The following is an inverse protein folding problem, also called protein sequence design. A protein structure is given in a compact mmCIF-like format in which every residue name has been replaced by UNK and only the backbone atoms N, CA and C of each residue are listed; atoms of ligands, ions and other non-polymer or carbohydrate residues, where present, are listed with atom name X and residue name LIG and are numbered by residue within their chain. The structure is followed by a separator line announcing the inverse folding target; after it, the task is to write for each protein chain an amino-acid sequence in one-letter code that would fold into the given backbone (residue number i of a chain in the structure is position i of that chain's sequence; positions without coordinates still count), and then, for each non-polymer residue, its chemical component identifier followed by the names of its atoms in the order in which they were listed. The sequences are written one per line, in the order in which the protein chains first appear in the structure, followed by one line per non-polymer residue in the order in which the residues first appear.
data_IF_744369379703
#
_entry.id   IF_744369379703
#
_cell.length_a   1.000
_cell.length_b   1.000
_cell.length_c   1.000
_cell.angle_alpha   90.00
_cell.angle_beta   90.00
_cell.angle_gamma   90.00
#
_symmetry.space_group_name_H-M   'P 1'
#
loop_
_entity.id
_entity.type
_entity.pdbx_description
1 polymer ?
#
# COMPACT_ATOMS: atom_id res chain seq x y z
N UNK A 1 -55.00 -13.70 34.81
CA UNK A 1 -54.11 -14.53 35.39
C UNK A 1 -55.15 -15.84 35.72
N UNK A 2 -54.75 -17.05 35.22
CA UNK A 2 -55.46 -18.35 34.77
C UNK A 2 -56.20 -18.55 33.43
N UNK A 3 -55.38 -19.54 32.53
CA UNK A 3 -54.86 -20.62 32.81
C UNK A 3 -54.42 -21.21 31.89
N UNK A 4 -53.04 -21.92 31.97
CA UNK A 4 -52.81 -23.49 31.97
C UNK A 4 -53.24 -24.39 30.62
N UNK A 5 -52.33 -24.93 30.18
CA UNK A 5 -52.04 -25.66 28.53
C UNK A 5 -52.99 -26.59 27.72
N UNK A 6 -51.84 -26.70 26.96
CA UNK A 6 -51.26 -28.03 26.41
C UNK A 6 -50.70 -27.94 25.42
N UNK A 7 -50.10 -29.00 24.80
CA UNK A 7 -49.48 -29.73 23.88
C UNK A 7 -49.95 -30.06 22.64
N UNK A 8 -49.76 -30.22 21.78
CA UNK A 8 -49.36 -31.25 20.62
C UNK A 8 -48.66 -31.00 19.61
N UNK A 9 -47.56 -31.86 19.13
CA UNK A 9 -46.77 -32.29 18.38
C UNK A 9 -47.59 -33.01 17.19
N UNK A 10 -47.26 -32.96 16.07
CA UNK A 10 -47.83 -33.80 14.65
C UNK A 10 -46.66 -33.67 13.62
N UNK A 11 -45.83 -34.20 13.55
CA UNK A 11 -45.26 -34.59 12.25
C UNK A 11 -45.94 -35.47 11.29
N UNK A 12 -46.33 -35.20 10.22
CA UNK A 12 -46.58 -35.53 8.48
C UNK A 12 -45.65 -35.51 7.85
N UNK A 13 -45.86 -36.72 7.20
CA UNK A 13 -44.36 -36.45 5.96
C UNK A 13 -44.86 -36.52 4.71
N UNK A 14 -43.66 -36.40 3.58
CA UNK A 14 -44.05 -36.32 2.17
C UNK A 14 -45.15 -36.69 1.35
N UNK A 15 -44.69 -35.86 0.47
CA UNK A 15 -45.52 -36.73 -0.55
C UNK A 15 -44.69 -35.92 -1.86
N UNK A 16 -43.61 -36.45 -2.50
CA UNK A 16 -43.08 -36.42 -3.53
C UNK A 16 -44.04 -36.01 -4.50
N UNK A 17 -43.68 -34.84 -5.73
CA UNK A 17 -44.21 -34.50 -6.61
C UNK A 17 -43.22 -34.01 -7.36
N UNK A 18 -41.97 -34.90 -8.43
CA UNK A 18 -40.92 -34.60 -9.24
C UNK A 18 -41.71 -33.87 -10.10
N UNK A 19 -41.02 -32.80 -10.57
CA UNK A 19 -41.26 -31.48 -11.68
C UNK A 19 -40.13 -31.41 -12.40
N UNK A 20 -39.74 -31.53 -12.99
CA UNK A 20 -38.15 -30.67 -14.02
C UNK A 20 -37.73 -29.66 -13.85
N UNK A 21 -36.17 -29.65 -13.77
CA UNK A 21 -35.31 -28.33 -13.80
C UNK A 21 -36.60 -27.33 -14.51
N UNK A 22 -35.61 -25.89 -14.04
CA UNK A 22 -35.77 -24.62 -14.53
C UNK A 22 -34.77 -23.80 -13.68
N UNK A 23 -33.61 -23.49 -13.71
CA UNK A 23 -32.96 -22.24 -13.45
C UNK A 23 -33.27 -21.75 -12.23
N UNK A 24 -32.00 -21.55 -11.54
CA UNK A 24 -32.09 -21.01 -9.70
C UNK A 24 -31.87 -19.76 -10.59
N UNK A 25 -32.03 -18.08 -9.99
CA UNK A 25 -31.78 -16.95 -10.56
C UNK A 25 -30.30 -16.88 -10.28
N UNK A 26 -29.79 -17.00 -11.60
CA UNK A 26 -28.29 -16.27 -11.31
C UNK A 26 -27.73 -15.40 -10.47
N UNK A 27 -26.84 -15.91 -9.28
CA UNK A 27 -26.38 -14.77 -8.95
C UNK A 27 -25.20 -14.69 -9.76
N UNK A 28 -25.31 -12.75 -10.06
CA UNK A 28 -24.72 -12.10 -10.56
C UNK A 28 -23.21 -12.31 -9.88
N UNK A 29 -22.48 -13.20 -10.96
CA UNK A 29 -21.28 -13.42 -10.33
C UNK A 29 -20.25 -12.32 -9.54
N UNK A 30 -19.39 -12.32 -8.72
CA UNK A 30 -19.22 -11.57 -7.70
C UNK A 30 -17.60 -10.97 -8.67
N UNK A 31 -17.90 -9.08 -8.94
CA UNK A 31 -16.96 -8.58 -9.79
C UNK A 31 -15.61 -8.83 -9.72
N UNK A 32 -15.18 -9.10 -11.07
CA UNK A 32 -14.15 -9.47 -10.77
C UNK A 32 -12.50 -8.76 -9.73
N UNK A 33 -12.66 -10.11 -9.12
CA UNK A 33 -11.50 -9.94 -7.62
C UNK A 33 -10.13 -10.49 -8.11
N UNK A 34 -9.11 -10.08 -7.98
CA UNK A 34 -7.72 -10.27 -8.52
C UNK A 34 -7.06 -10.92 -7.71
N UNK A 35 -6.68 -12.46 -7.35
CA UNK A 35 -5.79 -13.04 -6.39
C UNK A 35 -4.52 -12.09 -6.11
N UNK A 36 -4.29 -12.03 -5.01
CA UNK A 36 -2.97 -11.36 -4.28
C UNK A 36 -1.84 -12.37 -4.34
N UNK A 37 -2.47 -13.23 -3.38
CA UNK A 37 -1.44 -14.43 -2.85
C UNK A 37 -1.58 -14.77 -1.68
N UNK A 38 -1.34 -15.93 -0.94
CA UNK A 38 -1.66 -16.60 0.58
C UNK A 38 -1.18 -14.86 1.60
N UNK A 39 -2.09 -14.98 2.77
CA UNK A 39 -1.96 -13.96 3.77
C UNK A 39 -0.13 -14.16 4.17
N UNK A 40 0.27 -15.19 5.02
CA UNK A 40 0.96 -15.53 5.17
C UNK A 40 2.40 -15.01 4.35
N UNK A 41 2.25 -15.54 3.23
CA UNK A 41 3.57 -15.07 2.25
C UNK A 41 3.26 -13.58 2.26
N UNK A 42 2.67 -12.66 2.29
CA UNK A 42 2.26 -11.56 1.57
C UNK A 42 2.65 -10.44 3.32
N UNK A 43 2.28 -11.32 3.85
CA UNK A 43 3.45 -10.58 5.69
C UNK A 43 4.48 -10.86 5.71
N UNK A 44 5.03 -11.78 5.40
CA UNK A 44 6.56 -12.33 5.44
C UNK A 44 7.49 -11.90 4.69
N UNK A 45 6.97 -11.80 3.19
CA UNK A 45 7.82 -10.93 2.24
C UNK A 45 7.87 -9.84 2.71
N UNK A 46 7.26 -9.41 3.53
CA UNK A 46 7.32 -7.51 3.82
C UNK A 46 6.83 -6.78 2.28
N UNK A 47 5.93 -7.27 1.47
CA UNK A 47 5.33 -6.89 0.21
C UNK A 47 4.33 -5.54 0.94
N UNK A 48 4.63 -4.54 1.03
CA UNK A 48 4.34 -3.35 2.16
C UNK A 48 3.73 -4.05 3.04
N UNK A 49 4.07 -4.58 3.90
CA UNK A 49 3.27 -4.98 5.37
C UNK A 49 4.57 -4.56 5.99
N UNK A 50 4.61 -3.13 6.59
CA UNK A 50 5.38 -2.47 7.31
C UNK A 50 3.54 -2.78 8.51
N UNK A 51 3.95 -3.54 9.24
CA UNK A 51 3.54 -3.42 10.56
C UNK A 51 4.43 -2.15 11.06
N UNK A 52 3.44 -0.77 11.13
CA UNK A 52 3.86 0.31 11.48
C UNK A 52 4.11 -0.22 12.83
N UNK A 53 5.24 0.23 13.77
CA UNK A 53 5.23 -0.23 15.16
C UNK A 53 3.54 0.15 16.09
N UNK A 54 2.85 -0.46 16.03
CA UNK A 54 1.40 -0.20 16.51
C UNK A 54 1.02 0.39 15.19
N UNK A 55 -0.46 0.15 15.60
CA UNK A 55 -1.78 1.19 14.52
C UNK A 55 -1.40 2.44 14.77
N UNK A 56 -0.85 3.53 13.62
CA UNK A 56 -0.83 4.93 14.07
C UNK A 56 -2.44 5.07 13.52
N UNK A 57 -2.96 5.34 14.93
CA UNK A 57 -3.77 5.62 15.06
C UNK A 57 -3.73 7.61 15.15
N UNK A 58 -4.78 8.03 14.27
CA UNK A 58 -4.98 10.05 14.49
C UNK A 58 -6.24 10.19 14.25
N UNK A 59 -6.72 10.72 15.55
CA UNK A 59 -8.11 11.13 15.84
C UNK A 59 -8.94 10.45 15.36
N UNK A 60 -8.87 9.24 16.31
CA UNK A 60 -9.60 7.82 16.30
C UNK A 60 -9.36 7.03 14.83
N UNK A 61 -8.50 7.15 13.98
CA UNK A 61 -9.06 6.48 12.67
C UNK A 61 -7.48 6.03 12.62
N UNK A 62 -7.04 4.84 11.58
CA UNK A 62 -6.42 3.69 11.82
C UNK A 62 -5.77 4.37 9.97
N UNK A 63 -4.48 4.71 10.34
CA UNK A 63 -3.76 5.36 9.08
C UNK A 63 -2.78 4.68 8.92
N UNK A 64 -2.03 4.87 7.48
CA UNK A 64 -0.78 4.41 6.93
C UNK A 64 0.18 5.94 7.15
N UNK A 65 1.40 5.78 7.48
CA UNK A 65 2.27 6.49 7.49
C UNK A 65 3.41 6.89 6.22
N UNK A 66 3.30 8.01 5.71
CA UNK A 66 4.02 7.81 4.09
C UNK A 66 5.63 8.10 4.48
N UNK A 67 6.46 7.11 4.60
CA UNK A 67 8.14 7.62 4.95
C UNK A 67 8.57 8.52 4.61
N UNK A 68 8.77 9.08 3.25
CA UNK A 68 9.17 9.87 2.75
C UNK A 68 8.78 11.43 3.06
N UNK A 69 7.28 11.74 3.25
CA UNK A 69 6.50 12.78 3.62
C UNK A 69 5.92 12.97 4.80
N UNK A 70 5.56 11.73 5.42
CA UNK A 70 5.14 11.51 6.62
C UNK A 70 3.83 12.11 6.59
N UNK A 71 2.81 11.93 5.45
CA UNK A 71 1.46 12.13 5.56
C UNK A 71 0.99 11.02 6.21
N UNK A 72 -0.43 11.38 6.04
CA UNK A 72 -1.31 10.53 7.29
C UNK A 72 -2.23 10.26 6.27
N UNK A 73 -2.27 8.59 5.97
CA UNK A 73 -3.28 8.57 5.23
C UNK A 73 -4.05 7.53 5.78
N UNK A 74 -5.87 7.96 5.67
CA UNK A 74 -6.84 7.00 6.16
C UNK A 74 -7.11 5.63 5.94
N UNK A 75 -6.94 4.40 6.69
CA UNK A 75 -7.11 3.13 6.05
C UNK A 75 -8.63 2.67 5.18
N UNK A 76 -9.38 3.62 6.09
CA UNK A 76 -11.00 3.08 5.44
C UNK A 76 -11.51 3.87 4.46
N UNK A 77 -10.81 5.42 4.11
CA UNK A 77 -10.87 6.04 3.12
C UNK A 77 -9.87 6.79 2.34
N UNK A 78 -8.93 6.89 2.66
CA UNK A 78 -7.68 6.90 1.93
C UNK A 78 -7.79 8.38 2.01
N UNK A 79 -8.29 8.98 3.28
CA UNK A 79 -7.68 10.66 3.14
C UNK A 79 -6.41 10.73 3.79
N UNK A 80 -5.80 12.44 3.29
CA UNK A 80 -4.84 12.97 4.01
C UNK A 80 -5.24 13.50 5.55
N UNK A 81 -4.90 13.17 6.62
CA UNK A 81 -4.77 13.74 7.81
C UNK A 81 -3.61 14.93 8.21
N UNK A 82 -4.44 15.86 8.35
CA UNK A 82 -3.44 16.66 9.09
C UNK A 82 -3.69 17.84 10.39
N UNK A 83 -2.76 18.23 11.00
CA UNK A 83 -3.15 19.16 12.10
C UNK A 83 -3.02 20.75 11.26
N UNK A 84 -3.95 21.22 12.11
CA UNK A 84 -3.76 22.72 11.82
C UNK A 84 -4.08 23.74 13.26
N UNK A 85 -2.90 24.86 13.19
CA UNK A 85 -2.66 24.83 14.25
C UNK A 85 -3.21 26.80 14.31
N UNK A 86 -4.13 27.15 14.87
CA UNK A 86 -4.33 28.89 15.12
C UNK A 86 -2.91 29.81 15.38
N UNK A 87 -1.98 30.25 14.94
CA UNK A 87 -1.28 30.81 15.49
C UNK A 87 -1.77 31.95 16.87
N UNK A 88 -3.15 32.37 16.41
CA UNK A 88 -2.98 33.63 17.24
C UNK A 88 -3.71 32.96 18.80
N UNK A 89 -4.29 31.83 18.95
CA UNK A 89 -4.56 30.97 20.04
C UNK A 89 -3.64 30.88 21.22
N UNK A 90 -3.65 31.34 22.41
CA UNK A 90 -2.49 30.93 23.43
C UNK A 90 -3.30 30.11 24.52
N UNK A 91 -3.02 29.10 24.76
CA UNK A 91 -2.10 27.64 24.32
C UNK A 91 -2.78 27.32 23.01
N UNK A 92 -1.74 27.51 22.22
CA UNK A 92 -1.84 26.36 20.81
C UNK A 92 -2.45 25.14 21.26
N UNK A 93 -4.00 25.28 20.03
CA UNK A 93 -4.50 24.17 20.19
C UNK A 93 -4.74 23.33 18.61
N UNK A 94 -4.04 22.57 18.45
CA UNK A 94 -3.80 21.60 17.15
C UNK A 94 -5.02 20.71 16.64
N UNK A 95 -5.93 21.00 15.99
CA UNK A 95 -6.95 20.57 15.17
C UNK A 95 -6.83 19.50 13.85
N UNK A 96 -6.88 17.79 14.31
CA UNK A 96 -7.20 17.60 13.16
C UNK A 96 -7.97 17.75 11.87
N UNK A 97 -7.77 17.87 10.63
CA UNK A 97 -8.29 18.15 9.42
C UNK A 97 -8.44 17.12 8.64
N UNK A 98 -8.96 17.30 7.71
CA UNK A 98 -8.87 16.51 6.22
C UNK A 98 -8.74 17.51 5.03
N UNK A 99 -7.54 16.72 4.19
CA UNK A 99 -7.07 17.29 2.81
C UNK A 99 -8.44 16.36 2.00
N UNK A 100 -8.92 15.73 2.17
CA UNK A 100 -10.00 15.19 1.48
C UNK A 100 -9.25 13.52 0.79
N UNK A 101 -9.92 12.87 -0.05
CA UNK A 101 -9.78 11.70 -0.46
C UNK A 101 -8.83 11.88 -1.66
N UNK A 102 -7.46 11.23 -1.08
CA UNK A 102 -6.50 11.13 -1.59
C UNK A 102 -5.50 10.18 -1.93
N UNK A 103 -5.70 8.67 -1.57
CA UNK A 103 -5.57 7.87 -1.72
C UNK A 103 -6.84 6.88 -2.20
N UNK A 104 -6.75 6.48 -2.98
CA UNK A 104 -7.85 5.28 -3.70
C UNK A 104 -7.94 4.06 -2.82
N UNK A 105 -9.16 3.95 -2.83
CA UNK A 105 -8.87 2.24 -1.62
C UNK A 105 -9.78 1.28 -1.95
N UNK A 106 -9.30 0.02 -2.50
CA UNK A 106 -9.78 -1.04 -2.64
C UNK A 106 -10.43 -1.98 -1.44
N UNK A 107 -11.56 -2.77 -1.92
CA UNK A 107 -11.86 -4.08 -1.03
C UNK A 107 -10.80 -4.65 -1.21
N UNK A 108 -10.82 -5.70 0.26
CA UNK A 108 -10.13 -6.60 -0.06
C UNK A 108 -10.66 -8.24 0.82
N UNK A 109 -10.37 -9.30 0.45
CA UNK A 109 -11.51 -10.28 0.41
C UNK A 109 -10.25 -11.27 1.17
N UNK A 110 -10.49 -11.75 2.57
CA UNK A 110 -9.54 -13.27 2.63
C UNK A 110 -10.67 -14.30 2.77
N UNK A 111 -10.23 -15.90 2.03
CA UNK A 111 -10.99 -16.65 2.45
C UNK A 111 -9.94 -17.87 2.37
N UNK A 112 -9.74 -18.48 3.18
CA UNK A 112 -9.26 -19.85 3.59
C UNK A 112 -7.21 -19.36 3.17
N UNK A 113 -7.14 -18.07 3.73
CA UNK A 113 -5.88 -17.62 4.08
C UNK A 113 -5.23 -16.90 2.23
N UNK A 114 -5.85 -17.10 1.53
CA UNK A 114 -6.19 -16.68 0.38
C UNK A 114 -6.49 -15.06 -0.01
N UNK A 115 -5.67 -14.14 -0.22
CA UNK A 115 -6.24 -12.81 -0.56
C UNK A 115 -6.68 -12.35 -2.08
N UNK A 116 -7.33 -11.75 -1.92
CA UNK A 116 -8.32 -11.32 -3.18
C UNK A 116 -8.69 -9.74 -2.85
N UNK A 117 -8.33 -9.06 -4.03
CA UNK A 117 -9.01 -7.42 -4.26
C UNK A 117 -9.52 -7.20 -5.35
N UNK A 118 -10.23 -6.46 -4.74
CA UNK A 118 -11.52 -5.43 -5.86
C UNK A 118 -11.07 -4.58 -6.32
N UNK A 119 -10.92 -4.52 -7.05
CA UNK A 119 -10.56 -2.52 -7.57
C UNK A 119 -12.09 -1.48 -7.58
N UNK A 120 -11.36 -0.54 -7.36
CA UNK A 120 -12.69 0.09 -7.05
C UNK A 120 -12.75 1.09 -8.29
N UNK A 121 -13.71 0.66 -9.39
CA UNK A 121 -13.66 1.46 -10.17
C UNK A 121 -14.93 3.02 -10.33
N UNK A 122 -14.97 2.79 -9.31
CA UNK A 122 -16.05 4.26 -8.91
C UNK A 122 -15.24 5.42 -9.73
N UNK A 123 -16.44 6.29 -10.96
CA UNK A 123 -15.93 7.36 -11.39
C UNK A 123 -15.39 8.84 -10.46
N UNK A 124 -14.14 9.37 -11.60
CA UNK A 124 -13.35 10.36 -10.71
C UNK A 124 -12.05 10.41 -10.34
N UNK A 125 -11.99 10.95 -10.94
CA UNK A 125 -9.94 11.38 -10.24
C UNK A 125 -9.70 11.42 -8.76
N UNK A 126 -8.51 10.38 -8.20
CA UNK A 126 -8.06 10.38 -6.94
C UNK A 126 -6.76 10.86 -7.57
N UNK A 127 -6.10 11.51 -6.86
CA UNK A 127 -4.48 12.00 -6.49
C UNK A 127 -3.95 10.88 -6.98
N UNK A 128 -3.90 9.10 -6.56
CA UNK A 128 -3.23 8.36 -6.42
C UNK A 128 -3.28 7.76 -7.55
N UNK A 129 -4.08 7.81 -8.23
CA UNK A 129 -4.15 7.40 -9.69
C UNK A 129 -3.17 7.35 -10.64
N UNK A 130 -2.93 8.84 -11.05
CA UNK A 130 -2.11 9.82 -11.53
C UNK A 130 -0.22 8.79 -11.22
N UNK A 131 0.04 8.42 -9.84
CA UNK A 131 1.37 7.78 -9.45
C UNK A 131 1.07 6.23 -10.15
N UNK A 132 -0.05 5.51 -10.01
CA UNK A 132 0.03 4.18 -11.13
C UNK A 132 -0.26 4.16 -12.53
N UNK A 133 0.09 5.35 -13.10
CA UNK A 133 -0.15 5.48 -14.35
C UNK A 133 1.39 4.65 -15.03
N UNK A 134 1.34 4.17 -16.24
CA UNK A 134 2.68 3.74 -16.89
C UNK A 134 3.97 4.80 -17.07
N UNK A 135 3.47 6.09 -17.36
CA UNK A 135 3.88 7.10 -17.61
C UNK A 135 4.94 7.45 -16.63
N UNK A 136 4.14 7.44 -15.26
CA UNK A 136 5.05 7.96 -14.12
C UNK A 136 5.52 6.76 -13.42
N UNK A 137 5.46 5.39 -13.82
CA UNK A 137 6.45 4.49 -13.47
C UNK A 137 7.49 4.63 -14.02
N UNK A 138 7.65 5.00 -15.36
CA UNK A 138 8.69 5.14 -16.60
C UNK A 138 9.62 6.38 -16.31
N UNK A 139 8.91 6.96 -15.48
CA UNK A 139 9.74 8.49 -14.74
C UNK A 139 10.30 8.08 -13.86
N UNK A 140 10.06 7.06 -12.31
CA UNK A 140 10.49 6.34 -11.85
C UNK A 140 11.78 5.53 -12.16
N UNK A 141 11.75 4.57 -13.16
CA UNK A 141 12.41 4.07 -13.44
C UNK A 141 13.40 5.04 -13.84
N UNK A 142 13.72 5.93 -14.89
CA UNK A 142 14.48 6.56 -15.59
C UNK A 142 15.23 7.48 -14.45
N UNK A 143 14.28 7.19 -13.47
CA UNK A 143 14.93 8.94 -12.13
C UNK A 143 16.07 7.91 -11.20
N UNK A 144 15.71 6.39 -10.99
CA UNK A 144 16.27 5.08 -10.61
C UNK A 144 17.48 5.05 -11.19
N UNK A 145 17.91 4.52 -12.86
CA UNK A 145 18.84 5.03 -13.28
C UNK A 145 19.84 6.22 -13.48
N UNK A 146 19.20 7.29 -13.23
CA UNK A 146 20.10 8.49 -12.90
C UNK A 146 20.65 8.21 -11.86
N UNK A 147 20.31 7.71 -10.90
CA UNK A 147 20.95 8.15 -9.47
C UNK A 147 21.79 6.96 -9.63
N UNK A 148 21.67 6.01 -10.09
CA UNK A 148 22.84 4.64 -10.29
C UNK A 148 23.88 5.57 -11.23
N UNK A 149 23.57 6.36 -12.42
CA UNK A 149 24.56 6.61 -13.24
C UNK A 149 25.13 7.83 -12.49
N UNK A 150 24.71 8.56 -11.44
CA UNK A 150 25.24 9.55 -10.73
C UNK A 150 26.32 8.62 -9.56
N UNK A 151 26.11 7.40 -9.15
CA UNK A 151 26.80 7.21 -8.31
C UNK A 151 27.88 6.47 -9.06
N UNK A 152 27.75 5.55 -10.14
CA UNK A 152 28.62 5.25 -11.00
C UNK A 152 29.76 6.51 -11.19
N UNK A 153 29.17 7.61 -11.66
CA UNK A 153 30.49 8.73 -11.89
C UNK A 153 31.16 9.59 -11.06
N UNK A 154 30.34 9.29 -9.57
CA UNK A 154 31.49 9.44 -8.75
C UNK A 154 31.90 8.65 -8.04
N UNK A 155 31.97 7.27 -8.40
CA UNK A 155 33.00 6.25 -7.77
C UNK A 155 34.01 5.94 -8.94
N UNK A 156 33.86 6.12 -10.13
CA UNK A 156 34.84 5.78 -11.53
C UNK A 156 35.56 7.35 -10.91
N UNK A 157 35.02 8.47 -10.50
CA UNK A 157 35.69 9.39 -10.31
C UNK A 157 36.93 9.78 -9.36
N UNK A 158 36.07 9.08 -8.29
CA UNK A 158 37.24 8.25 -7.00
C UNK A 158 38.41 7.87 -7.25
N UNK A 159 37.93 6.65 -8.20
CA UNK A 159 39.28 5.51 -8.65
C UNK A 159 39.88 6.03 -9.08
N UNK A 160 39.80 6.79 -10.24
CA UNK A 160 40.52 8.02 -11.09
C UNK A 160 41.47 9.12 -10.13
N UNK A 161 41.03 9.82 -9.38
CA UNK A 161 41.60 10.59 -8.73
C UNK A 161 42.50 9.64 -7.56
N UNK A 162 41.99 9.21 -7.18
CA UNK A 162 42.96 7.88 -5.89
C UNK A 162 44.70 7.72 -6.89
N UNK A 163 44.18 7.51 -8.41
CA UNK A 163 45.38 7.17 -9.40
C UNK A 163 46.42 7.92 -9.56
N UNK A 164 46.35 8.75 -8.66
CA UNK A 164 47.29 10.12 -9.08
C UNK A 164 48.08 10.85 -7.98
N UNK A 165 47.44 10.58 -7.02
CA UNK A 165 48.07 10.81 -6.08
C UNK A 165 49.59 9.58 -5.43
N UNK A 166 49.42 8.32 -6.09
CA UNK A 166 50.23 7.05 -5.78
C UNK A 166 51.50 7.11 -6.90
N UNK A 167 52.04 8.26 -7.58
CA UNK A 167 53.15 7.82 -8.75
C UNK A 167 54.25 9.13 -8.31
N UNK A 168 54.69 8.57 -6.81
CA UNK A 168 56.06 9.62 -6.94
C UNK A 168 57.05 8.55 -6.16
N UNK A 169 57.20 7.88 -7.91
CA UNK A 169 58.63 6.94 -7.80
C UNK A 169 60.12 7.92 -8.47
N UNK A 170 60.67 8.15 -7.36
CA UNK A 170 62.01 8.96 -7.94
C UNK A 170 62.35 7.77 -8.91
N UNK A 171 63.21 8.25 -10.11
CA UNK A 171 64.06 7.95 -10.54
C UNK A 171 65.23 9.08 -10.06
N UNK A 172 66.27 8.37 -8.81
CA UNK A 172 67.54 9.44 -9.19
C UNK A 172 68.38 8.68 -10.09
N UNK A 173 69.74 9.74 -10.71
CA UNK A 173 69.94 9.59 -12.23
C UNK A 173 71.01 8.85 -12.17
N UNK A 174 71.79 8.36 -13.40
CA UNK A 174 73.06 8.62 -13.61
C UNK A 174 73.68 9.64 -14.63
N UNK A 175 74.66 10.03 -14.25
CA UNK A 175 75.55 11.40 -14.96
C UNK A 175 76.43 10.01 -16.06
N UNK A 176 76.71 10.54 -16.94
CA UNK A 176 77.79 10.39 -17.93
C UNK A 176 78.05 11.29 -19.14
N UNK A 177 78.28 12.76 -19.77
CA UNK A 177 79.74 12.49 -19.93
C UNK A 177 80.55 11.70 -20.87
N UNK A 178 80.77 12.78 -22.30
CA UNK A 178 81.22 12.32 -23.50
C UNK A 178 80.77 13.40 -24.24
#
# INVERSE_FOLDING_TARGET
MSDEDNFEEIETESKATAFSSEASPSVAGPPSSHFIGKKEEIVHARRITKFVNGRDEFNGRLCIVCPWHKYKITLAEGESLYQSVDPTQKPLKPKWLSKGKKQRVHMVLEVNGDVFVRFDDTPGSVESDYYQTDNFRAILQMKEEKKVQGLVEVLVGQVLLGANRAGGWGVAGVLLAG
#
